data_IF_198183015251
#
_entry.id   IF_198183015251
#
_cell.length_a   1.000
_cell.length_b   1.000
_cell.length_c   1.000
_cell.angle_alpha   90.00
_cell.angle_beta   90.00
_cell.angle_gamma   90.00
#
_symmetry.space_group_name_H-M   'P 1'
#
loop_
_entity.id
_entity.type
_entity.pdbx_description
1 polymer ?
#
# COMPACT_ATOMS: atom_id res chain seq x y z
N UNK A 1 -17.23 10.86 -10.91
CA UNK A 1 -17.02 9.35 -11.06
C UNK A 1 -16.49 9.13 -9.81
N UNK A 2 -16.97 7.99 -8.89
CA UNK A 2 -16.76 7.26 -7.82
C UNK A 2 -15.39 6.15 -8.40
N UNK A 3 -14.40 6.77 -8.25
CA UNK A 3 -13.19 5.64 -9.09
C UNK A 3 -12.96 4.65 -7.54
N UNK A 4 -14.10 3.48 -7.83
CA UNK A 4 -13.57 2.75 -6.78
C UNK A 4 -12.46 1.69 -7.33
N UNK A 5 -11.46 1.64 -6.34
CA UNK A 5 -10.15 1.26 -6.27
C UNK A 5 -10.48 -0.67 -6.32
N UNK A 6 -10.31 -0.80 -6.86
CA UNK A 6 -10.45 -3.05 -6.86
C UNK A 6 -9.05 -3.53 -5.90
N UNK A 7 -9.66 -4.00 -4.91
CA UNK A 7 -8.63 -4.41 -4.36
C UNK A 7 -7.73 -5.62 -5.08
N UNK A 8 -6.85 -5.85 -5.41
CA UNK A 8 -5.72 -7.40 -5.53
C UNK A 8 -6.27 -8.39 -4.88
N UNK A 9 -6.23 -9.90 -5.76
CA UNK A 9 -7.00 -10.93 -5.08
C UNK A 9 -5.95 -11.37 -3.93
N UNK A 10 -4.58 -10.98 -4.44
CA UNK A 10 -3.47 -11.37 -3.37
C UNK A 10 -3.23 -10.77 -2.50
N UNK A 11 -4.04 -9.57 -2.14
CA UNK A 11 -4.11 -8.54 -0.93
C UNK A 11 -4.85 -9.48 0.13
N UNK A 12 -6.46 -10.00 -0.62
CA UNK A 12 -7.72 -10.91 -0.29
C UNK A 12 -7.10 -11.94 0.35
N UNK A 13 -6.49 -12.78 -0.20
CA UNK A 13 -6.00 -13.68 0.15
C UNK A 13 -5.26 -13.47 1.74
N UNK A 14 -4.13 -12.66 1.70
CA UNK A 14 -3.75 -12.39 3.14
C UNK A 14 -4.25 -12.10 3.91
N UNK A 15 -5.34 -11.31 3.90
CA UNK A 15 -6.34 -10.88 4.90
C UNK A 15 -6.67 -12.40 5.49
N UNK A 16 -7.03 -13.41 4.47
CA UNK A 16 -8.13 -14.64 4.66
C UNK A 16 -7.02 -15.09 5.54
N UNK A 17 -6.04 -15.57 5.13
CA UNK A 17 -5.12 -15.98 5.87
C UNK A 17 -4.44 -15.53 7.05
N UNK A 18 -4.78 -14.28 7.58
CA UNK A 18 -4.53 -13.47 8.93
C UNK A 18 -2.78 -13.13 8.59
N UNK A 19 -2.67 -12.93 7.39
CA UNK A 19 -0.98 -11.78 7.77
C UNK A 19 -1.22 -10.64 7.57
N UNK A 20 -2.32 -9.70 6.55
CA UNK A 20 -2.93 -8.65 6.90
C UNK A 20 -4.12 -8.49 7.84
N UNK A 21 -4.68 -7.26 8.06
CA UNK A 21 -5.71 -7.08 8.92
C UNK A 21 -6.46 -5.75 8.83
N UNK A 22 -7.29 -5.62 8.90
CA UNK A 22 -8.53 -4.48 8.35
C UNK A 22 -7.83 -3.09 7.85
N UNK A 23 -7.16 -2.92 9.19
CA UNK A 23 -6.28 -1.72 9.43
C UNK A 23 -5.15 -1.52 7.69
N UNK A 24 -4.78 -2.59 7.46
CA UNK A 24 -3.88 -2.97 6.44
C UNK A 24 -4.33 -2.67 4.94
N UNK A 25 -5.91 -2.49 4.91
CA UNK A 25 -6.43 -2.61 3.60
C UNK A 25 -6.85 -0.89 3.15
N UNK A 26 -7.18 -0.60 4.42
CA UNK A 26 -7.27 1.07 4.66
C UNK A 26 -6.08 1.98 4.31
N UNK A 27 -4.65 1.76 4.73
CA UNK A 27 -3.18 1.98 4.57
C UNK A 27 -3.36 1.82 2.63
N UNK A 28 -2.91 0.00 2.56
CA UNK A 28 -2.86 -0.37 1.29
C UNK A 28 -3.90 0.72 -0.04
N UNK A 29 -4.76 1.26 0.26
CA UNK A 29 -6.33 1.73 -0.50
C UNK A 29 -5.53 3.49 -0.88
N UNK A 30 -5.41 3.73 0.80
CA UNK A 30 -4.86 4.93 0.21
C UNK A 30 -2.97 5.01 -0.26
N UNK A 31 -2.31 3.96 -0.11
CA UNK A 31 -1.18 4.14 -1.16
C UNK A 31 -1.66 4.17 -2.01
N UNK A 32 -2.48 3.46 -2.82
CA UNK A 32 -3.07 3.23 -4.51
C UNK A 32 -3.67 4.56 -4.67
N UNK A 33 -4.49 4.94 -3.64
CA UNK A 33 -5.01 6.82 -4.09
C UNK A 33 -3.83 7.54 -4.36
N UNK A 34 -2.61 7.55 -3.77
CA UNK A 34 -1.85 8.38 -3.75
C UNK A 34 -0.49 8.23 -4.72
N UNK A 35 -0.26 6.88 -4.85
CA UNK A 35 0.67 6.65 -5.71
C UNK A 35 0.54 5.63 -7.02
N UNK A 36 0.53 7.00 -7.99
CA UNK A 36 0.19 6.60 -9.79
C UNK A 36 1.14 5.17 -9.94
N UNK A 37 0.74 4.14 -10.52
CA UNK A 37 0.80 3.11 -11.27
C UNK A 37 2.44 3.17 -10.89
N UNK A 38 3.14 2.46 -9.90
CA UNK A 38 4.39 2.19 -9.77
C UNK A 38 5.64 2.91 -8.93
N UNK A 39 5.51 4.07 -8.98
CA UNK A 39 5.87 5.59 -8.66
C UNK A 39 5.70 5.55 -7.12
N UNK A 40 7.20 5.68 -6.39
CA UNK A 40 7.09 5.79 -5.08
C UNK A 40 6.65 6.96 -4.72
N UNK A 41 6.09 6.71 -3.39
CA UNK A 41 5.77 8.02 -2.85
C UNK A 41 6.98 8.01 -1.72
N UNK A 42 6.78 9.80 -0.88
CA UNK A 42 7.80 10.27 -0.26
C UNK A 42 6.87 10.37 1.20
N UNK A 43 5.60 9.80 1.52
CA UNK A 43 5.11 10.49 2.72
C UNK A 43 5.41 9.66 4.27
N UNK A 44 5.60 10.51 5.11
CA UNK A 44 6.16 10.43 6.53
C UNK A 44 4.65 9.85 7.24
N UNK A 45 4.88 8.77 7.76
CA UNK A 45 3.80 8.47 8.45
C UNK A 45 2.70 9.25 9.21
N UNK A 46 3.17 10.70 9.69
CA UNK A 46 2.35 11.63 10.38
C UNK A 46 1.97 11.62 9.51
N UNK A 47 2.03 12.49 8.09
CA UNK A 47 1.20 12.77 6.90
C UNK A 47 0.04 12.15 6.55
N UNK A 48 0.69 10.47 6.47
CA UNK A 48 -0.21 8.93 5.64
C UNK A 48 -1.76 8.92 7.39
N UNK A 49 -1.36 10.00 8.46
CA UNK A 49 -2.08 9.80 9.39
C UNK A 49 -3.53 10.86 9.62
N UNK A 50 -3.07 11.81 9.11
CA UNK A 50 -3.75 13.28 9.24
C UNK A 50 -4.92 12.92 7.71
N UNK A 51 -3.78 11.93 6.62
CA UNK A 51 -4.91 11.57 5.63
C UNK A 51 -5.72 10.99 5.73
N UNK A 52 -5.49 9.85 7.04
CA UNK A 52 -6.37 8.85 7.20
C UNK A 52 -7.42 9.30 8.60
N UNK A 53 -7.83 10.09 8.31
CA UNK A 53 -8.77 11.15 9.55
C UNK A 53 -7.75 10.73 11.17
N UNK A 54 -6.63 10.92 11.65
CA UNK A 54 -5.99 11.01 12.24
C UNK A 54 -5.53 9.54 13.05
N UNK A 55 -4.91 8.84 11.65
CA UNK A 55 -5.35 7.17 12.32
C UNK A 55 -3.50 7.21 13.14
N UNK A 56 -3.25 7.23 14.30
CA UNK A 56 -2.00 7.01 14.98
C UNK A 56 -0.97 6.36 14.45
N UNK A 57 0.38 6.66 14.68
CA UNK A 57 1.83 6.86 13.82
C UNK A 57 2.31 5.51 14.22
N UNK A 58 1.68 4.69 15.05
CA UNK A 58 2.57 3.49 15.33
C UNK A 58 1.00 2.34 15.09
N UNK A 59 -0.23 2.53 14.94
CA UNK A 59 -1.00 1.58 13.36
C UNK A 59 -0.87 1.80 12.42
N UNK A 60 -0.11 3.19 11.84
CA UNK A 60 0.38 3.23 10.53
C UNK A 60 2.13 2.68 10.48
N UNK A 61 2.82 2.64 11.33
CA UNK A 61 4.19 1.72 11.00
C UNK A 61 3.79 0.44 11.29
N UNK A 62 3.03 -0.11 12.14
CA UNK A 62 2.42 -1.56 12.13
C UNK A 62 2.12 -2.22 10.29
N UNK A 63 0.97 -1.42 10.07
CA UNK A 63 0.17 -1.32 8.92
C UNK A 63 1.59 -1.21 7.63
N UNK A 64 2.23 -0.53 7.32
CA UNK A 64 3.24 -0.72 6.53
C UNK A 64 4.15 -1.74 6.51
N UNK A 65 4.92 -2.07 7.98
CA UNK A 65 5.36 -2.98 8.61
C UNK A 65 4.87 -4.81 7.60
N UNK A 66 3.68 -4.80 7.88
CA UNK A 66 2.76 -6.06 7.59
C UNK A 66 2.76 -6.11 6.47
N UNK A 67 2.31 -4.88 5.51
CA UNK A 67 2.29 -5.13 3.99
C UNK A 67 3.61 -5.17 3.34
N UNK A 68 4.78 -4.69 3.88
CA UNK A 68 5.92 -4.71 3.26
C UNK A 68 6.07 -6.54 3.41
N UNK A 69 6.04 -6.90 4.44
CA UNK A 69 6.48 -8.63 5.27
C UNK A 69 5.47 -9.40 4.22
N UNK A 70 4.57 -9.06 4.05
CA UNK A 70 3.80 -9.87 2.44
C UNK A 70 3.81 -9.12 1.35
N UNK A 71 5.12 -8.49 0.79
CA UNK A 71 5.75 -7.96 -0.41
C UNK A 71 4.78 -7.84 -1.27
N UNK A 72 3.41 -7.14 -0.65
CA UNK A 72 2.68 -5.74 -1.15
C UNK A 72 3.54 -4.42 -2.07
N UNK A 73 4.39 -4.16 -0.50
CA UNK A 73 4.99 -2.45 -0.84
C UNK A 73 6.56 -2.87 -0.89
N UNK A 74 7.22 -1.97 -0.88
CA UNK A 74 8.89 -1.79 -1.03
C UNK A 74 8.93 -0.72 -0.10
N UNK A 75 10.16 -0.70 0.69
CA UNK A 75 10.10 0.49 1.38
C UNK A 75 11.75 1.05 1.25
N UNK A 76 12.13 1.71 1.10
CA UNK A 76 13.84 2.06 1.06
C UNK A 76 13.52 3.17 1.67
N UNK A 77 14.81 3.76 2.91
CA UNK A 77 15.33 4.83 2.84
C UNK A 77 16.28 5.71 2.30
N UNK A 78 15.58 7.18 2.02
CA UNK A 78 16.33 8.00 1.07
C UNK A 78 16.61 8.89 2.10
N UNK A 79 17.91 9.96 1.66
CA UNK A 79 18.69 10.92 3.19
C UNK A 79 17.67 11.35 3.88
N UNK A 80 16.44 11.67 3.97
CA UNK A 80 15.73 13.16 4.33
C UNK A 80 14.06 12.42 4.70
N UNK A 81 13.63 11.12 4.00
CA UNK A 81 12.12 10.52 3.79
C UNK A 81 12.28 9.39 3.84
N UNK A 82 11.46 8.20 3.64
CA UNK A 82 11.20 6.86 3.22
C UNK A 82 10.56 6.95 2.20
N UNK A 83 11.18 6.34 1.10
CA UNK A 83 10.19 6.01 0.23
C UNK A 83 9.47 4.81 0.22
N UNK A 84 8.04 5.00 -0.62
CA UNK A 84 7.04 3.53 -0.27
C UNK A 84 6.74 3.14 -1.84
N UNK A 85 6.94 2.40 -2.42
CA UNK A 85 6.73 2.52 -3.99
C UNK A 85 5.14 0.45 -3.68
N UNK A 86 3.90 0.63 -4.41
CA UNK A 86 3.80 -0.29 -4.77
C UNK A 86 4.00 -1.46 -5.29
N UNK A 87 3.75 -2.51 -4.78
CA UNK A 87 4.55 -3.51 -5.50
C UNK A 87 3.19 -4.55 -6.32
N UNK A 88 2.27 -4.16 -5.50
CA UNK A 88 0.87 -4.94 -6.39
C UNK A 88 -0.32 -4.26 -6.84
N UNK A 89 -0.16 -4.29 -8.48
CA UNK A 89 -0.45 -3.68 -9.35
C UNK A 89 -2.15 -3.71 -9.00
N UNK A 90 -2.70 -2.27 -9.09
CA UNK A 90 -4.22 -2.46 -8.88
C UNK A 90 -4.25 -2.11 -10.16
N UNK A 91 -5.23 -3.32 -10.88
CA UNK A 91 -5.00 -3.32 -12.68
C UNK A 91 -6.52 -1.96 -12.96
N UNK A 92 -6.23 -1.47 -13.74
CA UNK A 92 -7.35 -0.85 -14.68
C UNK A 92 -7.35 -0.90 -15.69
N UNK A 93 -8.40 -1.58 -16.17
CA UNK A 93 -9.18 -1.98 -17.52
C UNK A 93 -8.44 -3.47 -18.32
N UNK A 94 -8.03 -4.09 -17.20
CA UNK A 94 -7.74 -5.68 -17.62
C UNK A 94 -6.73 -5.61 -18.25
N UNK A 95 -5.36 -4.58 -18.01
CA UNK A 95 -3.90 -5.25 -18.44
C UNK A 95 -3.15 -4.92 -17.13
N UNK A 96 -2.72 -6.66 -16.43
CA UNK A 96 -1.80 -6.59 -15.61
C UNK A 96 -0.27 -6.46 -16.38
N UNK A 97 0.45 -5.37 -15.28
CA UNK A 97 1.86 -5.99 -15.91
C UNK A 97 2.20 -5.58 -14.22
N UNK A 98 2.49 -6.83 -13.74
CA UNK A 98 3.34 -7.04 -12.80
C UNK A 98 4.76 -7.68 -12.79
N UNK A 99 5.76 -7.23 -12.91
CA UNK A 99 7.15 -7.24 -13.49
C UNK A 99 7.91 -8.44 -12.43
N UNK A 100 7.66 -9.90 -12.71
CA UNK A 100 8.33 -10.52 -11.91
C UNK A 100 8.72 -12.60 -11.89
N UNK A 101 8.38 -12.32 -13.04
CA UNK A 101 8.83 -13.77 -13.33
C UNK A 101 8.77 -13.79 -14.97
N UNK A 102 9.67 -14.15 -15.83
CA UNK A 102 9.96 -14.42 -17.23
C UNK A 102 11.12 -15.19 -17.70
#
# INVERSE_FOLDING_TARGET
MKKFTQIPNAIQEDIVNGKLIGNDLVVYNYLVSKASHGRPIFYTNERIGKDLGGMSYGKISASLSRLKKANHISRFKTYNRTATKLETAVLQGGKLIVRGES
#
